data_IF_918095372233
#
_entry.id   IF_918095372233
#
_cell.length_a   1.000
_cell.length_b   1.000
_cell.length_c   1.000
_cell.angle_alpha   90.00
_cell.angle_beta   90.00
_cell.angle_gamma   90.00
#
_symmetry.space_group_name_H-M   'P 1'
#
loop_
_entity.id
_entity.type
_entity.pdbx_description
1 polymer ?
#
# COMPACT_ATOMS: atom_id res chain seq x y z
N UNK A 1 -14.77 -30.54 26.23
CA UNK A 1 -13.50 -30.60 26.79
C UNK A 1 -12.90 -29.01 25.79
N UNK A 2 -12.78 -28.25 27.08
CA UNK A 2 -12.35 -26.87 26.70
C UNK A 2 -11.05 -27.05 26.25
N UNK A 3 -10.47 -26.69 24.98
CA UNK A 3 -8.86 -26.36 24.13
C UNK A 3 -8.46 -25.32 25.15
N UNK A 4 -7.90 -25.93 26.40
CA UNK A 4 -6.85 -25.01 27.09
C UNK A 4 -5.90 -24.30 25.48
N UNK A 5 -6.08 -23.00 25.15
CA UNK A 5 -5.04 -22.51 24.35
C UNK A 5 -4.23 -21.33 25.05
N UNK A 6 -2.90 -21.89 25.11
CA UNK A 6 -1.69 -21.19 25.66
C UNK A 6 -2.04 -19.25 25.44
N UNK A 7 -1.42 -18.47 26.38
CA UNK A 7 -2.21 -17.06 26.34
C UNK A 7 -1.27 -16.79 25.23
N UNK A 8 0.25 -17.14 25.82
CA UNK A 8 1.31 -16.42 24.61
C UNK A 8 0.93 -16.52 22.93
N UNK A 9 0.48 -17.82 22.64
CA UNK A 9 0.17 -17.96 21.25
C UNK A 9 -1.00 -17.55 21.19
N UNK A 10 -2.07 -17.16 21.76
CA UNK A 10 -3.29 -16.60 21.54
C UNK A 10 -2.48 -14.88 21.33
N UNK A 11 -1.77 -14.17 21.86
CA UNK A 11 -1.21 -13.06 21.68
C UNK A 11 -0.61 -12.81 20.10
N UNK A 12 0.49 -13.86 20.29
CA UNK A 12 1.06 -13.96 19.01
C UNK A 12 -0.36 -14.01 17.71
N UNK A 13 -1.24 -15.02 17.61
CA UNK A 13 -2.47 -14.86 16.79
C UNK A 13 -2.67 -13.78 16.71
N UNK A 14 -3.32 -12.87 17.69
CA UNK A 14 -3.92 -11.52 17.62
C UNK A 14 -3.10 -10.49 17.16
N UNK A 15 -1.92 -10.39 17.26
CA UNK A 15 -0.93 -9.63 16.58
C UNK A 15 -0.27 -9.66 15.22
N UNK A 16 -0.27 -10.60 14.72
CA UNK A 16 -0.25 -11.68 13.36
C UNK A 16 -1.38 -11.13 12.78
N UNK A 17 -2.62 -11.04 13.06
CA UNK A 17 -4.12 -10.48 12.52
C UNK A 17 -3.94 -8.90 12.17
N UNK A 18 -3.35 -7.96 13.42
CA UNK A 18 -3.05 -6.91 13.67
C UNK A 18 -1.94 -6.40 14.22
N UNK A 19 -1.03 -6.36 13.04
CA UNK A 19 0.35 -5.91 13.69
C UNK A 19 0.60 -4.83 14.40
N UNK A 20 0.22 -3.57 13.91
CA UNK A 20 0.29 -2.12 14.24
C UNK A 20 -1.26 -1.95 14.50
N UNK A 21 -1.06 -0.29 15.07
CA UNK A 21 -2.04 0.64 15.14
C UNK A 21 -2.52 0.91 14.07
N UNK A 22 -1.72 1.07 12.91
CA UNK A 22 -2.56 1.35 11.65
C UNK A 22 -3.70 0.03 10.50
N UNK A 23 -3.15 -0.91 10.64
CA UNK A 23 -3.92 -1.89 11.13
C UNK A 23 -4.69 -2.48 11.98
N UNK A 24 -4.95 -1.53 12.80
CA UNK A 24 -6.65 -1.77 14.00
C UNK A 24 -7.20 -1.15 13.56
N UNK A 25 -6.72 0.01 12.89
CA UNK A 25 -8.08 0.81 12.54
C UNK A 25 -8.65 0.34 11.56
N UNK A 26 -7.68 -0.10 10.15
CA UNK A 26 -8.70 -1.09 9.01
C UNK A 26 -9.60 -1.99 9.93
N UNK A 27 -8.83 -3.20 11.06
CA UNK A 27 -9.38 -4.08 11.23
C UNK A 27 -10.86 -3.51 11.55
N UNK A 28 -11.16 -2.22 12.57
CA UNK A 28 -12.90 -1.63 12.74
C UNK A 28 -13.70 -1.82 11.35
N UNK A 29 -13.37 -1.78 10.82
CA UNK A 29 -13.85 -1.37 9.37
C UNK A 29 -14.19 -2.56 8.19
N UNK A 30 -13.17 -3.61 8.85
CA UNK A 30 -13.22 -4.71 7.49
C UNK A 30 -14.17 -5.37 8.81
N UNK A 31 -13.61 -5.80 10.10
CA UNK A 31 -14.34 -7.03 10.75
C UNK A 31 -15.71 -6.69 11.58
N UNK A 32 -17.00 -7.01 11.31
CA UNK A 32 -18.28 -7.03 11.66
C UNK A 32 -18.16 -6.51 13.48
N UNK A 33 -19.21 -5.53 13.89
CA UNK A 33 -18.73 -5.37 14.91
C UNK A 33 -19.24 -6.93 15.86
N UNK A 34 -20.38 -7.49 15.46
CA UNK A 34 -20.00 -8.68 16.12
C UNK A 34 -19.23 -9.71 17.00
N UNK A 35 -18.46 -9.77 15.42
CA UNK A 35 -17.00 -10.45 15.86
C UNK A 35 -15.74 -10.02 15.90
N UNK A 36 -15.92 -8.65 16.21
CA UNK A 36 -15.10 -7.61 17.33
C UNK A 36 -15.20 -7.84 18.66
N UNK A 37 -16.86 -8.06 18.85
CA UNK A 37 -17.07 -8.18 20.14
C UNK A 37 -16.72 -9.48 20.73
N UNK A 38 -16.77 -10.51 19.87
CA UNK A 38 -16.61 -11.68 20.18
C UNK A 38 -15.47 -12.00 20.75
N UNK A 39 -14.34 -11.27 19.59
CA UNK A 39 -12.80 -11.60 19.95
C UNK A 39 -12.58 -10.59 21.29
N UNK A 40 -13.23 -9.82 21.52
CA UNK A 40 -12.64 -9.00 22.72
C UNK A 40 -13.14 -9.56 23.85
N UNK A 41 -14.43 -10.28 24.07
CA UNK A 41 -14.73 -11.28 25.16
C UNK A 41 -14.14 -12.24 25.06
N UNK A 42 -13.69 -13.00 23.57
CA UNK A 42 -12.75 -14.17 24.15
C UNK A 42 -11.48 -13.69 25.17
N UNK A 43 -10.66 -13.11 24.33
CA UNK A 43 -9.70 -12.24 24.93
C UNK A 43 -9.41 -12.24 26.71
N UNK A 44 -10.94 -11.25 27.10
CA UNK A 44 -10.99 -11.03 28.62
C UNK A 44 -11.02 -12.35 29.03
N UNK A 45 -11.71 -13.53 28.76
CA UNK A 45 -12.43 -14.78 29.15
C UNK A 45 -10.84 -15.32 29.63
N UNK A 46 -9.77 -15.08 28.61
CA UNK A 46 -8.55 -15.84 28.68
C UNK A 46 -7.60 -14.63 29.27
N UNK A 47 -7.67 -14.05 30.21
CA UNK A 47 -7.17 -13.18 30.81
C UNK A 47 -6.23 -12.24 29.92
N UNK A 48 -6.31 -11.89 28.41
CA UNK A 48 -5.52 -11.17 27.49
C UNK A 48 -5.07 -10.01 27.86
N UNK A 49 -6.92 -9.12 27.91
CA UNK A 49 -7.05 -7.58 28.05
C UNK A 49 -7.72 -7.48 29.24
N UNK A 50 -7.71 -6.72 30.04
CA UNK A 50 -7.93 -5.79 30.83
C UNK A 50 -9.62 -5.74 31.12
N UNK A 51 -10.34 -5.81 29.74
CA UNK A 51 -11.82 -5.13 29.55
C UNK A 51 -11.88 -5.73 28.27
N UNK A 52 -13.65 -5.98 28.09
CA UNK A 52 -13.90 -6.33 26.53
C UNK A 52 -13.82 -5.59 25.90
N UNK A 53 -13.41 -3.76 25.59
CA UNK A 53 -13.02 -2.92 24.79
C UNK A 53 -12.46 -2.48 24.11
N UNK A 54 -12.35 -1.76 22.78
CA UNK A 54 -11.65 -1.21 21.63
C UNK A 54 -10.07 -0.85 22.54
N UNK A 55 -10.33 -0.07 23.71
CA UNK A 55 -9.36 0.62 24.14
C UNK A 55 -8.42 -0.65 25.13
N UNK A 56 -8.81 -1.64 25.45
CA UNK A 56 -7.86 -3.17 26.02
C UNK A 56 -7.14 -3.46 25.06
N UNK A 57 -8.13 -3.42 23.82
CA UNK A 57 -7.55 -4.50 22.70
C UNK A 57 -6.72 -3.16 21.87
N UNK A 58 -6.72 -2.20 21.74
CA UNK A 58 -5.77 -1.19 21.54
C UNK A 58 -4.31 -1.55 22.33
N UNK A 59 -4.40 -0.93 23.61
CA UNK A 59 -2.84 -1.23 24.38
C UNK A 59 -2.61 -2.66 23.89
N UNK A 60 -3.19 -3.81 23.58
CA UNK A 60 -2.68 -4.91 23.48
C UNK A 60 -1.85 -4.75 22.22
N UNK A 61 -2.15 -4.14 21.56
CA UNK A 61 -1.47 -4.03 19.93
C UNK A 61 -0.59 -2.94 20.18
N UNK A 62 -0.70 -1.99 21.19
CA UNK A 62 0.50 -1.45 20.75
C UNK A 62 1.57 -1.69 21.59
N UNK A 63 1.60 -2.30 22.89
CA UNK A 63 2.24 -2.58 23.73
C UNK A 63 3.19 -4.09 23.11
N UNK A 64 2.64 -4.83 21.87
CA UNK A 64 3.13 -5.85 21.26
C UNK A 64 3.12 -5.70 19.64
N UNK A 65 3.47 -4.32 19.59
CA UNK A 65 3.44 -4.36 17.58
C UNK A 65 4.55 -4.79 17.62
N UNK A 66 4.39 -5.57 15.92
CA UNK A 66 5.48 -6.45 15.59
C UNK A 66 5.91 -5.11 14.79
N UNK A 67 7.55 -5.02 14.66
CA UNK A 67 8.62 -4.14 14.04
C UNK A 67 7.96 -4.22 12.37
N UNK A 68 8.15 -3.01 11.78
CA UNK A 68 7.92 -2.94 10.54
C UNK A 68 8.89 -3.55 9.44
N UNK A 69 10.51 -3.71 10.09
CA UNK A 69 11.10 -4.31 9.57
C UNK A 69 10.79 -5.59 9.35
N UNK A 70 9.74 -6.29 8.79
CA UNK A 70 9.51 -7.37 7.74
C UNK A 70 10.78 -8.14 6.75
N UNK A 71 12.09 -8.61 7.79
CA UNK A 71 12.48 -9.25 7.35
C UNK A 71 12.29 -10.20 6.09
N UNK A 72 12.83 -9.72 4.58
CA UNK A 72 12.23 -9.78 3.87
C UNK A 72 12.14 -11.46 3.24
N UNK A 73 10.67 -12.02 3.20
CA UNK A 73 10.73 -12.96 2.79
C UNK A 73 10.86 -13.10 1.01
N UNK A 74 11.50 -14.10 0.79
CA UNK A 74 12.45 -13.58 -0.32
C UNK A 74 11.05 -13.24 -1.55
N UNK A 75 11.82 -12.06 -2.03
CA UNK A 75 11.13 -10.87 -2.75
C UNK A 75 10.19 -11.94 -4.29
N UNK A 76 10.54 -13.35 -4.28
CA UNK A 76 10.04 -14.36 -5.14
C UNK A 76 8.87 -15.48 -4.79
N UNK A 77 8.61 -15.36 -3.94
CA UNK A 77 7.43 -16.39 -2.73
C UNK A 77 5.93 -15.34 -4.01
N UNK A 78 4.93 -16.02 -4.17
CA UNK A 78 3.56 -15.76 -4.32
C UNK A 78 2.70 -16.48 -3.76
N UNK A 79 1.35 -15.96 -3.50
CA UNK A 79 0.63 -16.25 -2.36
C UNK A 79 0.26 -17.80 -2.77
N UNK A 80 0.22 -18.31 -4.14
CA UNK A 80 0.02 -19.96 -4.13
C UNK A 80 1.51 -20.88 -3.89
N UNK A 81 2.52 -19.73 -3.51
CA UNK A 81 3.24 -20.91 -2.81
C UNK A 81 2.95 -20.76 -1.36
N UNK A 82 1.92 -20.46 -0.56
CA UNK A 82 1.48 -20.66 1.09
C UNK A 82 1.27 -21.59 1.72
N UNK A 83 0.80 -22.51 0.61
CA UNK A 83 -0.07 -24.08 0.75
C UNK A 83 2.30 -24.96 1.51
N UNK A 84 2.55 -24.69 0.74
CA UNK A 84 4.12 -24.81 0.58
C UNK A 84 4.74 -24.53 2.10
N UNK A 85 4.73 -23.08 2.32
CA UNK A 85 5.20 -22.53 3.60
C UNK A 85 4.62 -22.80 4.53
N UNK A 86 3.21 -22.61 4.46
CA UNK A 86 2.66 -23.36 5.84
C UNK A 86 2.18 -24.96 6.37
N UNK A 87 3.34 -25.56 5.16
CA UNK A 87 3.38 -26.90 5.20
C UNK A 87 1.77 -27.56 5.66
N UNK A 88 1.10 -26.85 4.79
CA UNK A 88 -0.37 -27.90 4.15
C UNK A 88 -1.02 -28.83 2.88
N UNK A 89 -1.36 -29.50 3.00
CA UNK A 89 -1.79 -30.12 1.71
C UNK A 89 -2.64 -29.15 0.67
N UNK A 90 -3.83 -28.50 0.90
CA UNK A 90 -4.72 -27.86 0.33
C UNK A 90 -4.98 -26.74 0.43
N UNK A 91 -5.58 -25.86 -0.03
CA UNK A 91 -6.29 -24.49 0.09
C UNK A 91 -7.76 -25.20 1.51
N UNK A 92 -7.90 -26.08 0.54
CA UNK A 92 -9.48 -26.78 1.11
C UNK A 92 -9.07 -26.53 2.82
N UNK A 93 -7.79 -27.72 3.26
CA UNK A 93 -7.03 -28.24 4.52
C UNK A 93 -7.11 -26.89 5.25
N UNK A 94 -6.47 -25.66 4.41
CA UNK A 94 -5.95 -24.72 5.25
C UNK A 94 -7.38 -24.02 5.75
N UNK A 95 -8.37 -23.89 4.68
CA UNK A 95 -9.99 -23.28 5.17
C UNK A 95 -10.18 -24.32 6.53
N UNK A 96 -10.41 -25.28 6.10
CA UNK A 96 -10.69 -26.37 7.35
C UNK A 96 -10.20 -26.01 9.05
N UNK A 97 -8.93 -25.45 8.43
CA UNK A 97 -8.01 -25.15 9.61
C UNK A 97 -8.27 -24.42 10.63
N UNK A 98 -8.75 -22.94 9.51
CA UNK A 98 -8.71 -21.64 9.97
C UNK A 98 -9.85 -21.75 10.62
N UNK A 99 -11.18 -21.77 9.80
CA UNK A 99 -12.69 -21.84 10.59
C UNK A 99 -12.72 -22.96 11.50
N UNK A 100 -12.18 -23.98 11.67
CA UNK A 100 -11.48 -24.77 13.29
C UNK A 100 -11.28 -23.61 14.09
N UNK A 101 -10.24 -22.85 13.99
CA UNK A 101 -9.57 -22.20 15.00
C UNK A 101 -10.52 -20.56 15.35
N UNK A 102 -10.77 -19.99 14.43
CA UNK A 102 -11.85 -19.23 14.38
C UNK A 102 -13.32 -19.45 15.09
N UNK A 103 -14.20 -21.00 15.07
CA UNK A 103 -14.75 -21.33 15.81
C UNK A 103 -14.42 -21.86 17.48
N UNK A 104 -13.12 -22.03 17.53
CA UNK A 104 -12.80 -22.30 18.75
C UNK A 104 -12.22 -21.12 19.66
N UNK A 105 -12.18 -20.06 18.64
CA UNK A 105 -12.08 -18.37 19.86
C UNK A 105 -12.91 -17.71 19.41
N UNK A 106 -14.41 -18.59 19.19
CA UNK A 106 -15.76 -17.70 19.27
C UNK A 106 -16.17 -16.43 18.41
N UNK A 107 -15.65 -16.21 16.95
CA UNK A 107 -15.49 -15.43 16.61
C UNK A 107 -16.76 -15.37 15.66
N UNK A 108 -17.63 -15.76 15.31
CA UNK A 108 -19.16 -15.93 14.80
C UNK A 108 -18.85 -16.60 13.85
N UNK A 109 -20.07 -16.23 12.75
CA UNK A 109 -20.17 -17.35 11.98
C UNK A 109 -19.29 -16.74 10.44
N UNK A 110 -17.96 -16.19 10.91
CA UNK A 110 -17.32 -15.77 9.80
C UNK A 110 -16.09 -16.86 9.32
N UNK A 111 -16.69 -17.37 8.02
CA UNK A 111 -16.30 -18.86 7.35
C UNK A 111 -15.47 -18.11 6.33
N UNK A 112 -13.92 -18.81 6.03
CA UNK A 112 -12.84 -19.05 4.99
C UNK A 112 -13.33 -20.00 3.68
N UNK A 113 -13.61 -19.65 2.61
CA UNK A 113 -14.17 -20.35 1.34
C UNK A 113 -12.65 -20.87 1.02
N UNK A 114 -12.74 -21.98 0.94
CA UNK A 114 -11.56 -22.77 0.03
C UNK A 114 -11.45 -22.07 -1.60
N UNK A 115 -12.52 -21.62 -2.08
CA UNK A 115 -12.42 -20.20 -3.34
C UNK A 115 -11.78 -19.46 -3.04
N UNK A 116 -12.13 -18.68 -2.11
CA UNK A 116 -11.20 -17.06 -1.90
C UNK A 116 -9.98 -17.59 -1.77
N UNK A 117 -9.13 -18.34 -1.25
CA UNK A 117 -7.71 -18.64 -1.29
C UNK A 117 -7.08 -18.66 -2.86
N UNK A 118 -8.11 -19.33 -3.58
CA UNK A 118 -7.81 -20.02 -4.88
C UNK A 118 -7.91 -18.30 -5.88
N UNK A 119 -8.96 -17.60 -5.38
CA UNK A 119 -9.36 -15.58 -5.40
C UNK A 119 -8.07 -14.89 -5.28
N UNK A 120 -7.71 -15.12 -4.12
CA UNK A 120 -6.67 -14.50 -3.68
C UNK A 120 -5.21 -14.70 -4.47
N UNK A 121 -4.83 -16.25 -5.18
CA UNK A 121 -4.14 -16.13 -6.03
C UNK A 121 -4.06 -15.63 -7.10
N UNK A 122 -4.73 -15.21 -7.53
CA UNK A 122 -5.31 -14.10 -9.00
C UNK A 122 -5.33 -13.01 -8.86
N UNK A 123 -6.29 -12.28 -7.80
CA UNK A 123 -7.32 -11.03 -7.87
C UNK A 123 -6.66 -10.32 -6.52
N UNK A 124 -6.57 -8.93 -6.67
CA UNK A 124 -5.92 -7.99 -5.64
C UNK A 124 -7.00 -8.05 -4.36
N UNK A 125 -6.37 -7.95 -3.19
CA UNK A 125 -7.13 -7.87 -1.39
C UNK A 125 -8.12 -6.33 -1.67
N UNK A 126 -8.97 -6.21 -2.47
CA UNK A 126 -9.79 -4.72 -2.62
C UNK A 126 -10.97 -4.64 -1.88
N UNK A 127 -11.22 -6.22 -1.28
CA UNK A 127 -12.66 -6.10 -0.75
C UNK A 127 -12.81 -6.37 0.67
N UNK A 128 -13.85 -6.24 2.13
CA UNK A 128 -13.49 -6.18 3.13
C UNK A 128 -13.52 -7.76 3.35
N UNK A 129 -14.03 -9.03 2.62
CA UNK A 129 -14.09 -10.12 2.73
C UNK A 129 -12.94 -10.34 2.22
N UNK A 130 -12.27 -10.44 1.38
CA UNK A 130 -10.46 -10.58 1.06
C UNK A 130 -9.79 -10.43 2.14
N UNK A 131 -10.08 -9.02 2.59
CA UNK A 131 -9.18 -8.51 4.02
C UNK A 131 -9.21 -9.42 5.38
N UNK A 132 -10.43 -9.91 5.36
CA UNK A 132 -11.06 -10.22 6.64
C UNK A 132 -10.52 -12.36 6.35
N UNK A 133 -10.19 -13.00 5.18
CA UNK A 133 -9.71 -14.33 4.86
C UNK A 133 -8.47 -14.06 4.89
N UNK A 134 -7.35 -12.57 4.66
CA UNK A 134 -6.25 -12.64 5.17
C UNK A 134 -6.36 -12.71 6.35
N UNK A 135 -6.77 -11.74 7.36
CA UNK A 135 -6.99 -11.55 9.18
C UNK A 135 -7.14 -12.95 9.58
N UNK A 136 -7.97 -13.67 9.14
CA UNK A 136 -7.88 -15.08 9.73
C UNK A 136 -7.29 -16.13 9.69
N UNK A 137 -6.47 -16.01 8.10
CA UNK A 137 -5.12 -16.87 7.92
C UNK A 137 -3.93 -16.40 9.23
N UNK A 138 -3.64 -14.86 9.07
CA UNK A 138 -2.76 -14.40 9.91
C UNK A 138 -2.64 -14.89 11.25
N UNK A 139 -4.05 -15.13 11.74
CA UNK A 139 -4.43 -15.19 12.88
C UNK A 139 -4.30 -17.05 13.10
N UNK A 140 -4.61 -17.60 12.17
CA UNK A 140 -4.08 -19.13 12.17
C UNK A 140 -2.56 -18.75 12.33
N UNK A 141 -1.92 -18.09 11.51
CA UNK A 141 -0.95 -18.79 11.06
C UNK A 141 0.30 -17.95 12.72
N UNK A 142 -0.35 -17.13 13.09
CA UNK A 142 0.06 -17.31 14.69
C UNK A 142 -0.45 -17.64 15.72
N UNK A 143 -1.17 -18.16 15.48
CA UNK A 143 -1.22 -19.92 16.57
C UNK A 143 -0.41 -20.46 16.31
N UNK A 144 -0.41 -21.50 14.87
CA UNK A 144 -0.29 -22.18 14.93
C UNK A 144 1.46 -22.69 13.98
N UNK A 145 1.86 -21.34 13.46
CA UNK A 145 3.25 -21.44 13.15
C UNK A 145 3.53 -20.23 13.26
N UNK A 146 4.35 -20.02 14.70
CA UNK A 146 4.47 -18.79 15.62
C UNK A 146 5.59 -18.13 15.02
N UNK A 147 6.84 -18.86 14.80
CA UNK A 147 8.00 -18.97 13.94
C UNK A 147 7.61 -18.67 12.05
N UNK A 148 6.77 -18.26 11.92
CA UNK A 148 6.32 -17.38 10.68
C UNK A 148 6.11 -16.14 10.57
N UNK A 149 5.59 -15.79 11.66
CA UNK A 149 4.94 -14.31 12.30
C UNK A 149 5.44 -12.78 11.65
N UNK A 150 6.76 -13.08 11.78
CA UNK A 150 7.60 -12.27 11.08
C UNK A 150 7.66 -12.15 9.68
N UNK A 151 7.31 -12.77 9.06
CA UNK A 151 6.96 -13.06 7.45
C UNK A 151 5.61 -13.50 6.94
N UNK A 152 4.99 -13.40 7.76
CA UNK A 152 3.35 -14.30 7.17
C UNK A 152 2.48 -13.47 8.38
N UNK A 153 2.53 -12.50 8.43
CA UNK A 153 1.80 -11.63 9.55
C UNK A 153 0.67 -11.07 8.69
N UNK A 154 -0.36 -10.12 8.65
CA UNK A 154 -1.12 -9.83 7.81
C UNK A 154 -0.78 -8.45 7.08
N UNK A 155 0.09 -7.50 7.40
CA UNK A 155 0.84 -6.50 5.97
C UNK A 155 1.45 -7.52 5.06
N UNK A 156 1.84 -8.58 5.45
CA UNK A 156 2.69 -9.61 4.73
C UNK A 156 2.07 -10.27 3.84
N UNK A 157 1.26 -10.56 4.06
CA UNK A 157 0.14 -11.18 3.39
C UNK A 157 -0.88 -10.87 2.36
N UNK A 158 -1.03 -9.29 2.74
CA UNK A 158 -1.00 -8.48 1.48
C UNK A 158 -0.66 -8.33 0.83
N UNK A 159 0.67 -8.04 0.95
CA UNK A 159 2.01 -7.62 -0.01
C UNK A 159 2.19 -9.08 -0.95
N UNK A 160 1.80 -10.21 -0.45
CA UNK A 160 1.51 -11.74 -0.99
C UNK A 160 0.69 -11.56 -2.24
N UNK A 161 -0.88 -11.59 -1.33
CA UNK A 161 -1.65 -11.76 -2.27
C UNK A 161 -1.88 -10.67 -3.00
N UNK A 162 -1.67 -9.81 -3.05
CA UNK A 162 -1.59 -8.25 -3.81
C UNK A 162 -0.78 -8.83 -4.90
N UNK A 163 -1.51 -9.27 -6.37
CA UNK A 163 -0.45 -8.33 -7.76
C UNK A 163 -0.29 -7.54 -7.77
N UNK A 164 -0.21 -6.76 -7.02
CA UNK A 164 0.38 -5.40 -6.59
C UNK A 164 1.41 -6.00 -5.88
N UNK A 165 2.11 -6.73 -5.75
CA UNK A 165 3.32 -7.38 -6.47
C UNK A 165 3.35 -6.16 -7.81
N UNK A 166 3.13 -5.01 -7.57
CA UNK A 166 4.18 -4.25 -8.72
C UNK A 166 5.83 -4.96 -8.37
N UNK A 167 6.09 -5.66 -9.20
CA UNK A 167 7.48 -5.69 -9.48
C UNK A 167 7.57 -4.13 -9.76
N UNK A 168 8.01 -3.36 -8.89
CA UNK A 168 8.53 -1.96 -9.07
C UNK A 168 8.84 -1.78 -10.39
N UNK A 169 8.12 -1.14 -11.25
CA UNK A 169 8.72 -1.86 -12.79
C UNK A 169 9.68 -1.02 -12.85
N UNK A 170 10.93 -1.49 -13.19
CA UNK A 170 12.05 -0.66 -12.99
C UNK A 170 11.95 1.04 -14.03
N UNK A 171 10.86 0.91 -14.92
CA UNK A 171 10.72 1.64 -16.22
C UNK A 171 9.10 2.34 -15.57
N UNK A 172 8.93 3.33 -15.99
CA UNK A 172 7.73 3.97 -16.27
C UNK A 172 7.52 5.46 -16.11
N UNK A 173 6.71 6.37 -15.79
CA UNK A 173 6.58 7.87 -16.30
C UNK A 173 7.33 8.04 -14.69
N UNK A 174 7.98 9.08 -14.79
CA UNK A 174 8.31 10.05 -13.44
C UNK A 174 7.75 11.92 -13.79
N UNK A 175 6.72 11.87 -13.06
CA UNK A 175 6.35 13.00 -12.94
C UNK A 175 7.18 13.96 -11.70
N UNK A 176 7.72 15.28 -11.93
CA UNK A 176 8.24 16.13 -11.13
C UNK A 176 7.42 17.55 -11.19
N UNK A 177 6.62 17.87 -9.78
CA UNK A 177 6.38 19.33 -9.78
C UNK A 177 7.61 19.86 -8.95
N UNK A 178 8.22 21.25 -9.16
CA UNK A 178 8.52 22.37 -8.80
C UNK A 178 7.95 23.63 -8.35
N UNK A 179 7.94 23.80 -6.94
CA UNK A 179 7.55 25.23 -6.81
C UNK A 179 8.87 26.15 -6.77
N UNK A 180 8.78 27.17 -7.61
CA UNK A 180 9.73 28.21 -7.77
C UNK A 180 9.31 29.26 -7.05
N UNK A 181 9.96 29.69 -5.68
CA UNK A 181 9.78 31.17 -5.63
C UNK A 181 10.54 31.81 -6.05
N UNK A 182 9.90 33.77 -6.14
CA UNK A 182 10.50 34.71 -6.48
C UNK A 182 10.60 35.47 -5.50
N UNK A 183 11.10 35.48 -4.23
CA UNK A 183 10.71 35.76 -3.47
C UNK A 183 9.75 35.35 -1.99
N UNK A 184 8.95 34.91 -2.72
CA UNK A 184 7.89 34.61 -1.53
C UNK A 184 8.53 32.91 -1.27
N UNK A 185 8.13 33.17 0.23
CA UNK A 185 8.23 32.02 1.59
C UNK A 185 7.28 30.75 0.67
N UNK A 186 7.57 29.68 0.20
CA UNK A 186 6.71 28.87 0.35
C UNK A 186 7.17 27.80 1.44
N UNK A 187 5.76 28.08 2.39
CA UNK A 187 5.39 27.29 3.73
C UNK A 187 5.19 26.19 3.65
N UNK A 188 4.88 25.41 4.98
CA UNK A 188 4.76 23.77 5.31
C UNK A 188 3.31 24.15 4.79
N UNK A 189 2.33 24.94 4.93
CA UNK A 189 0.72 25.17 4.57
C UNK A 189 0.38 24.86 3.19
N UNK A 190 1.72 25.97 1.84
CA UNK A 190 1.33 25.42 0.65
C UNK A 190 1.93 24.00 0.03
N UNK A 191 2.62 23.67 0.97
CA UNK A 191 3.28 22.15 0.76
C UNK A 191 2.06 21.23 0.98
N UNK A 192 1.27 21.25 1.93
CA UNK A 192 0.79 20.19 2.64
C UNK A 192 -0.74 20.65 1.45
N UNK A 193 -1.18 21.28 1.21
CA UNK A 193 -2.16 21.74 0.45
C UNK A 193 -1.73 20.87 -1.05
N UNK A 194 -0.69 20.79 -1.52
CA UNK A 194 -0.12 20.88 -3.05
C UNK A 194 -0.26 19.36 -3.02
N UNK A 195 0.25 18.79 -2.16
CA UNK A 195 0.55 17.06 -1.47
C UNK A 195 -1.08 16.39 -1.97
N UNK A 196 -2.01 17.13 -0.90
CA UNK A 196 -3.08 16.63 -0.71
C UNK A 196 -4.15 16.80 -2.08
N UNK A 197 -4.02 17.69 -2.86
CA UNK A 197 -4.55 18.09 -4.24
C UNK A 197 -3.92 17.28 -5.24
N UNK A 198 -2.29 16.85 -5.08
CA UNK A 198 -2.59 15.72 -6.03
C UNK A 198 -2.46 14.12 -5.71
N UNK A 199 -3.01 13.93 -4.27
CA UNK A 199 -3.87 12.94 -3.95
C UNK A 199 -4.91 12.63 -4.35
N UNK A 200 -6.01 13.76 -4.09
CA UNK A 200 -7.58 14.10 -4.98
C UNK A 200 -7.28 14.20 -6.47
N UNK A 201 -6.86 14.49 -7.49
CA UNK A 201 -6.16 14.23 -8.78
C UNK A 201 -6.00 12.84 -8.59
N UNK A 202 -5.65 11.87 -8.34
CA UNK A 202 -5.11 10.92 -8.73
C UNK A 202 -6.41 9.98 -8.30
N UNK A 203 -6.95 10.23 -7.26
CA UNK A 203 -8.56 9.77 -6.90
C UNK A 203 -9.72 9.85 -8.13
N UNK A 204 -9.77 11.38 -8.69
CA UNK A 204 -10.38 11.62 -9.15
C UNK A 204 -10.73 11.12 -10.55
N UNK A 205 -9.41 11.31 -11.55
CA UNK A 205 -8.93 10.46 -12.09
C UNK A 205 -8.61 8.91 -12.08
N UNK A 206 -8.82 8.19 -11.26
CA UNK A 206 -9.24 6.73 -11.02
C UNK A 206 -7.77 6.31 -11.66
N UNK A 207 -6.67 6.79 -11.41
CA UNK A 207 -5.00 6.22 -11.62
C UNK A 207 -4.69 5.07 -10.46
N UNK A 208 -4.24 4.15 -11.47
CA UNK A 208 -3.98 3.01 -10.65
C UNK A 208 -2.28 2.93 -10.13
N UNK A 209 -2.13 2.64 -9.71
CA UNK A 209 -0.40 1.92 -9.32
C UNK A 209 0.64 3.53 -9.09
N UNK A 210 -0.02 4.22 -8.69
CA UNK A 210 0.56 5.79 -8.84
C UNK A 210 1.07 5.73 -7.20
N UNK A 211 2.51 6.02 -7.64
CA UNK A 211 3.30 6.03 -5.83
C UNK A 211 4.16 7.55 -5.94
N UNK A 212 4.34 7.80 -4.39
CA UNK A 212 4.73 8.58 -4.01
C UNK A 212 6.46 8.07 -3.60
N UNK A 213 6.27 7.32 -3.47
CA UNK A 213 7.55 6.14 -2.95
C UNK A 213 8.95 6.29 -3.89
N UNK A 214 8.56 7.06 -4.97
CA UNK A 214 9.45 6.89 -6.18
C UNK A 214 10.97 8.52 -6.14
N UNK A 215 11.72 8.00 -5.03
CA UNK A 215 13.16 8.62 -4.83
C UNK A 215 12.62 10.16 -4.22
N UNK A 216 13.80 10.37 -3.00
CA UNK A 216 13.85 11.55 -2.54
C UNK A 216 13.77 12.97 -2.73
N UNK A 217 12.95 13.15 -2.40
CA UNK A 217 12.36 14.72 -2.54
C UNK A 217 13.65 15.71 -3.19
N UNK A 218 14.06 16.13 -4.26
CA UNK A 218 15.07 16.43 -4.24
C UNK A 218 15.23 17.74 -3.25
N UNK A 219 14.01 18.35 -3.29
CA UNK A 219 14.04 19.66 -2.46
C UNK A 219 13.09 19.89 -2.07
N UNK A 220 13.14 20.59 -0.37
CA UNK A 220 11.45 20.54 0.11
C UNK A 220 10.24 21.30 -0.65
N UNK A 221 10.47 22.03 -1.95
CA UNK A 221 9.34 22.48 -2.81
C UNK A 221 9.33 21.20 -3.75
N UNK A 222 9.90 20.21 -4.11
CA UNK A 222 9.74 19.54 -5.33
C UNK A 222 9.00 17.88 -4.81
N UNK A 223 7.93 17.69 -5.72
CA UNK A 223 7.31 16.58 -5.43
C UNK A 223 7.31 15.54 -6.78
N UNK A 224 7.51 14.64 -6.03
CA UNK A 224 7.78 13.29 -7.49
C UNK A 224 6.49 12.49 -7.13
N UNK A 225 6.08 11.75 -8.61
CA UNK A 225 4.48 11.17 -9.07
C UNK A 225 5.57 9.77 -9.62
N UNK A 226 5.40 8.93 -9.49
CA UNK A 226 5.93 7.46 -10.05
C UNK A 226 4.22 6.67 -10.25
N UNK A 227 4.38 6.40 -12.12
CA UNK A 227 3.40 5.76 -12.81
C UNK A 227 4.27 4.57 -13.02
N UNK A 228 4.59 3.07 -12.76
CA UNK A 228 5.19 2.35 -13.28
C UNK A 228 4.28 2.02 -14.85
N UNK A 229 5.46 1.54 -15.69
CA UNK A 229 4.70 0.98 -16.55
C UNK A 229 3.80 -0.48 -16.26
N UNK A 230 2.72 -0.49 -17.31
CA UNK A 230 2.01 -2.02 -17.18
C UNK A 230 2.59 -3.38 -17.72
N UNK A 231 3.79 -3.09 -18.58
CA UNK A 231 4.56 -3.96 -19.23
C UNK A 231 6.10 -4.19 -18.45
N UNK A 232 6.34 -5.65 -17.90
CA UNK A 232 7.21 -6.04 -17.49
C UNK A 232 8.57 -6.28 -18.39
N UNK A 233 9.25 -5.79 -18.87
CA UNK A 233 10.25 -6.45 -20.13
C UNK A 233 11.44 -7.13 -19.53
N UNK A 234 11.91 -8.14 -20.24
CA UNK A 234 12.81 -9.03 -20.02
C UNK A 234 13.83 -8.83 -21.28
N UNK A 235 14.01 -7.71 -21.85
CA UNK A 235 14.95 -7.13 -23.14
C UNK A 235 14.77 -5.70 -23.13
N UNK A 236 16.21 -5.28 -23.05
CA UNK A 236 17.14 -4.05 -23.19
C UNK A 236 16.33 -2.77 -24.01
N UNK A 237 15.03 -3.25 -24.68
CA UNK A 237 14.74 -2.38 -25.65
C UNK A 237 13.51 -1.53 -25.44
N UNK A 238 13.52 -0.16 -24.53
CA UNK A 238 12.26 0.43 -24.50
C UNK A 238 11.22 0.91 -25.94
N UNK A 239 10.44 0.69 -25.96
CA UNK A 239 9.64 0.98 -27.41
C UNK A 239 8.47 2.07 -27.05
N UNK A 240 8.32 3.31 -27.33
CA UNK A 240 7.55 4.20 -27.03
C UNK A 240 6.28 3.94 -26.90
N UNK A 241 5.37 3.24 -27.58
CA UNK A 241 4.24 2.93 -27.89
C UNK A 241 3.15 2.30 -26.27
N UNK A 242 4.31 1.69 -25.76
CA UNK A 242 4.04 0.72 -24.94
C UNK A 242 4.07 1.45 -23.33
N UNK A 243 3.79 3.17 -23.53
CA UNK A 243 3.93 3.92 -22.23
C UNK A 243 3.08 4.90 -22.34
N UNK A 244 1.84 4.36 -23.67
CA UNK A 244 0.74 5.51 -24.24
C UNK A 244 0.07 5.89 -22.89
N UNK A 245 -0.46 4.23 -22.55
CA UNK A 245 -1.21 4.95 -20.91
C UNK A 245 -0.62 5.53 -20.06
N UNK A 246 0.27 5.32 -19.43
CA UNK A 246 0.77 6.18 -18.69
C UNK A 246 1.28 7.53 -18.48
N UNK A 247 1.51 7.87 -20.15
CA UNK A 247 1.90 8.67 -20.40
C UNK A 247 0.73 9.62 -20.52
N UNK A 248 -0.76 9.25 -20.63
CA UNK A 248 -1.89 9.98 -20.72
C UNK A 248 -2.37 10.38 -19.69
N UNK A 249 -2.18 9.58 -18.67
CA UNK A 249 -2.05 9.63 -17.22
C UNK A 249 -1.74 10.39 -16.68
N UNK A 250 -0.40 10.45 -17.09
CA UNK A 250 0.52 11.55 -16.61
C UNK A 250 0.72 13.05 -17.14
N UNK A 251 -0.01 13.15 -17.98
CA UNK A 251 -0.39 14.36 -18.88
C UNK A 251 -2.08 14.86 -17.86
N UNK A 252 -2.43 13.74 -17.78
CA UNK A 252 -3.93 13.94 -17.04
C UNK A 252 -3.85 14.76 -15.67
N UNK A 253 -2.78 13.80 -14.93
CA UNK A 253 -2.47 14.43 -13.66
C UNK A 253 -1.60 16.02 -13.65
N UNK A 254 -0.53 16.43 -14.92
CA UNK A 254 0.02 17.64 -14.92
C UNK A 254 -1.37 18.67 -15.04
N UNK A 255 -2.07 18.37 -15.86
CA UNK A 255 -2.84 19.09 -16.60
C UNK A 255 -4.23 19.58 -15.61
N UNK A 256 -4.55 18.69 -14.78
CA UNK A 256 -5.50 18.83 -13.40
C UNK A 256 -4.59 19.84 -12.51
N UNK A 257 -3.48 19.62 -12.31
CA UNK A 257 -2.63 20.68 -11.82
C UNK A 257 -2.15 21.77 -12.06
N UNK A 258 -2.09 22.13 -13.11
CA UNK A 258 -2.06 23.69 -13.88
C UNK A 258 -3.22 24.14 -13.38
N UNK A 259 -4.12 23.28 -13.89
CA UNK A 259 -5.50 24.50 -13.71
C UNK A 259 -6.06 24.47 -11.82
N UNK A 260 -5.73 23.82 -11.02
CA UNK A 260 -6.05 23.87 -9.65
C UNK A 260 -5.32 24.66 -8.75
N UNK A 261 -3.68 24.39 -9.28
CA UNK A 261 -2.96 25.44 -8.38
C UNK A 261 -2.96 26.72 -8.56
N UNK A 262 -3.55 27.47 -9.73
CA UNK A 262 -3.91 28.75 -9.77
C UNK A 262 -5.14 29.17 -9.63
N UNK A 263 -5.99 28.19 -9.44
CA UNK A 263 -7.80 28.39 -8.43
C UNK A 263 -7.18 28.34 -6.89
N UNK A 264 -5.97 27.63 -6.26
CA UNK A 264 -5.92 27.61 -5.10
C UNK A 264 -6.15 28.76 -4.23
N UNK A 265 -6.35 28.46 -3.39
CA UNK A 265 -6.55 30.26 -1.93
C UNK A 265 -4.49 30.11 -1.67
N UNK A 266 -3.88 30.02 -2.02
CA UNK A 266 -2.39 29.67 -1.92
C UNK A 266 -1.39 30.09 -3.33
N UNK A 267 -2.17 30.57 -4.37
CA UNK A 267 -1.74 31.30 -5.25
C UNK A 267 -0.52 32.49 -4.99
N UNK A 268 0.27 32.59 -5.61
CA UNK A 268 0.76 34.11 -5.48
C UNK A 268 1.65 34.56 -7.14
N UNK A 269 1.60 35.76 -7.73
CA UNK A 269 2.36 35.56 -8.67
C UNK A 269 3.71 35.87 -8.49
N UNK A 270 4.16 35.42 -7.64
CA UNK A 270 5.71 35.28 -7.11
C UNK A 270 6.18 33.68 -6.74
N UNK A 271 5.10 32.68 -7.13
CA UNK A 271 5.61 31.13 -7.38
C UNK A 271 4.74 31.00 -8.32
N UNK A 272 5.75 30.19 -9.24
CA UNK A 272 5.55 29.32 -10.57
C UNK A 272 5.26 28.17 -10.52
N UNK A 273 4.83 27.58 -10.83
CA UNK A 273 4.79 25.63 -10.70
C UNK A 273 5.50 25.57 -12.13
N UNK A 274 5.89 24.47 -12.20
CA UNK A 274 6.97 23.71 -13.39
C UNK A 274 6.75 22.30 -12.70
N UNK A 275 6.23 21.68 -14.15
CA UNK A 275 6.07 20.11 -14.25
C UNK A 275 6.73 19.37 -15.28
N UNK A 276 7.91 18.62 -14.80
CA UNK A 276 8.68 17.54 -15.24
C UNK A 276 8.16 16.23 -15.35
N UNK A 277 8.29 15.89 -16.95
CA UNK A 277 7.77 14.38 -17.37
C UNK A 277 8.58 13.81 -18.08
N UNK A 278 9.21 12.58 -17.32
CA UNK A 278 10.01 11.80 -17.66
C UNK A 278 9.77 10.38 -17.91
N UNK A 279 10.26 9.61 -19.27
CA UNK A 279 10.01 8.31 -19.49
C UNK A 279 10.78 7.34 -19.40
N UNK A 280 10.84 5.93 -18.88
CA UNK A 280 12.02 4.90 -18.75
C UNK A 280 12.56 5.17 -17.55
N UNK A 281 13.96 3.94 -17.19
CA UNK A 281 13.99 3.59 -16.20
C UNK A 281 14.15 4.84 -15.17
N UNK A 282 13.40 4.41 -13.64
CA UNK A 282 13.31 4.61 -12.80
C UNK A 282 15.03 5.51 -12.07
N UNK A 283 15.60 4.59 -12.20
CA UNK A 283 17.28 4.97 -11.97
C UNK A 283 17.52 5.77 -12.49
N UNK A 284 17.04 6.26 -13.84
CA UNK A 284 18.03 7.21 -14.39
C UNK A 284 16.74 8.31 -14.90
N UNK A 285 15.64 8.67 -14.41
CA UNK A 285 15.04 9.81 -14.33
C UNK A 285 15.25 10.99 -13.84
N UNK A 286 16.01 10.82 -12.70
CA UNK A 286 16.48 11.89 -12.04
C UNK A 286 16.85 12.97 -12.57
N UNK A 287 18.16 12.55 -13.42
CA UNK A 287 19.03 13.28 -14.00
C UNK A 287 18.22 14.10 -14.91
N UNK A 288 17.15 13.98 -15.84
CA UNK A 288 16.47 14.25 -17.02
C UNK A 288 15.60 15.21 -16.28
N UNK A 289 15.15 14.68 -15.38
CA UNK A 289 14.12 15.79 -14.86
C UNK A 289 14.80 16.84 -14.16
N UNK A 290 15.60 16.94 -13.02
CA UNK A 290 16.55 18.06 -12.83
C UNK A 290 17.39 19.20 -14.01
N UNK A 291 17.18 18.43 -15.59
CA UNK A 291 17.51 19.33 -16.30
C UNK A 291 16.64 20.28 -16.94
N UNK A 292 15.04 19.64 -16.86
CA UNK A 292 14.18 20.24 -17.81
C UNK A 292 13.37 21.05 -16.68
N UNK A 293 13.61 20.33 -15.33
CA UNK A 293 12.88 21.57 -14.31
C UNK A 293 13.86 23.23 -13.84
N UNK A 294 15.10 22.90 -14.12
CA UNK A 294 15.48 24.09 -13.83
C UNK A 294 16.35 24.73 -15.07
N UNK A 295 15.53 24.37 -16.67
CA UNK A 295 15.79 25.13 -17.48
C UNK A 295 15.38 26.56 -17.62
N UNK A 296 15.76 27.55 -17.94
CA UNK A 296 14.90 28.71 -17.97
C UNK A 296 14.58 29.03 -20.08
N UNK A 297 13.52 28.47 -19.63
CA UNK A 297 12.71 28.21 -20.26
C UNK A 297 11.71 29.56 -20.56
N UNK A 298 10.85 29.92 -21.64
CA UNK A 298 9.87 31.24 -21.73
C UNK A 298 9.18 30.91 -20.76
N UNK A 299 7.84 31.77 -20.22
CA UNK A 299 7.30 31.88 -18.86
C UNK A 299 5.91 31.36 -19.18
N UNK A 300 5.80 30.71 -20.54
CA UNK A 300 4.85 30.13 -20.49
C UNK A 300 4.49 28.13 -21.05
N UNK A 301 6.00 27.61 -20.90
CA UNK A 301 6.07 26.72 -20.84
C UNK A 301 5.88 25.81 -19.39
N UNK A 302 4.75 25.44 -18.38
CA UNK A 302 4.36 24.95 -17.26
C UNK A 302 4.94 23.32 -17.41
N UNK A 303 4.16 22.43 -18.57
CA UNK A 303 4.50 21.49 -18.38
C UNK A 303 5.54 21.12 -19.61
N UNK A 304 6.75 20.46 -19.02
CA UNK A 304 8.25 20.01 -19.85
C UNK A 304 8.12 18.53 -19.87
N UNK A 305 8.93 17.95 -21.01
CA UNK A 305 8.71 16.32 -21.36
C UNK A 305 10.29 16.27 -21.79
N UNK A 306 10.58 15.15 -21.21
CA UNK A 306 11.93 14.98 -22.51
C UNK A 306 11.75 14.14 -23.92
N UNK A 307 13.06 14.17 -24.25
CA UNK A 307 12.60 13.48 -25.92
C UNK A 307 12.19 12.16 -26.28
N UNK A 308 12.33 11.48 -25.41
CA UNK A 308 12.12 9.71 -25.13
C UNK A 308 10.10 10.28 -24.54
N UNK A 309 9.77 11.07 -23.36
CA UNK A 309 8.51 10.75 -23.71
C UNK A 309 7.61 11.70 -24.58
N UNK A 310 8.44 12.29 -25.37
CA UNK A 310 7.76 13.26 -26.53
C UNK A 310 7.56 12.03 -27.46
N UNK A 311 8.34 10.97 -27.70
CA UNK A 311 7.83 10.16 -28.61
C UNK A 311 6.62 8.79 -28.10
N UNK A 312 6.69 8.53 -27.09
CA UNK A 312 5.66 7.95 -26.40
C UNK A 312 4.56 8.27 -26.39
#
# INVERSE_FOLDING_TARGET
MKLILEKEKIILAVVSMIPDVDSFIEFKEDMPEESRNRLMKFLYDNDIISDTNEKALFELIEKNALEKETQSFSTKAKFKDLIRIVKVHSFRQLADKINQLSKNMNLGDIQVSNTMFSRLTNEPVNTPKKRITIRLLSLWIGYKRTHLISNLNYEALLKLSNKNNVSVSKIGVRIAFALHGRGDVINEKKLRWFKNELNQIIKDLKIKNASFEGSDSFQVNEFTIDLPSEHEYQTDSYIPVDYGKTITDSIAIAHQMTIRWPLSQHISQRINLVIGIATGEFSKLNIHLKSILNANLDEGATIRVTEFTRLC
#
